data_IF_440891523396
#
_entry.id   IF_440891523396
#
_cell.length_a   1.000
_cell.length_b   1.000
_cell.length_c   1.000
_cell.angle_alpha   90.00
_cell.angle_beta   90.00
_cell.angle_gamma   90.00
#
_symmetry.space_group_name_H-M   'P 1'
#
loop_
_entity.id
_entity.type
_entity.pdbx_description
1 polymer ?
#
# COMPACT_ATOMS: atom_id res chain seq x y z
N UNK A 1 12.30 -38.14 29.95
CA UNK A 1 11.94 -36.59 29.92
C UNK A 1 12.65 -35.25 29.91
N UNK A 2 12.66 -35.06 28.73
CA UNK A 2 14.05 -33.58 28.37
C UNK A 2 13.14 -32.35 28.10
N UNK A 3 13.83 -31.27 28.70
CA UNK A 3 13.48 -30.24 28.52
C UNK A 3 13.90 -29.78 27.08
N UNK A 4 12.38 -29.04 26.39
CA UNK A 4 12.24 -28.26 25.42
C UNK A 4 13.63 -27.33 25.78
N UNK A 5 14.38 -26.30 24.88
CA UNK A 5 14.89 -24.82 24.88
C UNK A 5 13.82 -24.33 24.86
N UNK A 6 14.17 -23.14 26.05
CA UNK A 6 13.36 -21.88 25.72
C UNK A 6 14.11 -20.98 25.00
N UNK A 7 14.25 -20.76 23.61
CA UNK A 7 14.52 -20.14 22.93
C UNK A 7 13.82 -18.60 22.79
N UNK A 8 14.94 -17.85 23.44
CA UNK A 8 14.35 -16.37 24.13
C UNK A 8 13.74 -15.23 23.12
N UNK A 9 13.52 -14.53 23.41
CA UNK A 9 13.79 -13.41 22.93
C UNK A 9 14.62 -12.97 21.99
N UNK A 10 14.23 -11.83 20.87
CA UNK A 10 15.01 -11.17 20.33
C UNK A 10 15.81 -11.54 18.89
N UNK A 11 15.29 -11.01 17.48
CA UNK A 11 15.36 -10.34 16.74
C UNK A 11 14.00 -9.45 16.33
N UNK A 12 13.74 -7.73 16.67
CA UNK A 12 13.55 -7.29 15.37
C UNK A 12 14.06 -7.18 13.90
N UNK A 13 13.79 -7.40 13.25
CA UNK A 13 14.47 -7.24 11.70
C UNK A 13 14.64 -6.09 11.83
N UNK A 14 15.98 -5.99 12.11
CA UNK A 14 17.18 -4.61 11.80
C UNK A 14 17.20 -3.82 10.85
N UNK A 15 16.91 -4.75 9.81
CA UNK A 15 16.93 -4.15 8.62
C UNK A 15 15.94 -3.64 8.01
N UNK A 16 15.05 -2.99 8.36
CA UNK A 16 14.26 -2.06 7.52
C UNK A 16 14.28 -0.83 7.93
N UNK A 17 15.28 -0.19 9.02
CA UNK A 17 15.21 1.06 9.41
C UNK A 17 16.09 1.75 8.30
N UNK A 18 17.14 1.16 7.18
CA UNK A 18 17.86 2.11 6.52
C UNK A 18 17.11 2.22 5.20
N UNK A 19 16.51 1.76 4.85
CA UNK A 19 16.09 2.00 3.35
C UNK A 19 14.44 2.75 2.98
N UNK A 20 13.97 3.08 3.88
CA UNK A 20 12.55 3.12 4.04
C UNK A 20 11.71 4.52 3.42
N UNK A 21 13.29 5.52 3.11
CA UNK A 21 12.87 6.71 2.70
C UNK A 21 13.70 7.63 1.50
N UNK A 22 14.74 6.76 0.68
CA UNK A 22 15.23 7.11 -0.39
C UNK A 22 14.69 6.40 -1.01
N UNK A 23 13.46 6.95 -2.13
CA UNK A 23 13.73 6.86 -3.48
C UNK A 23 14.84 6.06 -3.84
N UNK A 24 14.20 4.48 -3.91
CA UNK A 24 15.61 3.82 -4.57
C UNK A 24 15.73 4.05 -6.03
N UNK A 25 16.53 4.93 -6.64
CA UNK A 25 16.67 5.66 -7.76
C UNK A 25 16.55 4.83 -9.02
N UNK A 26 16.85 3.11 -8.26
CA UNK A 26 16.90 2.51 -9.88
C UNK A 26 15.77 2.08 -10.26
N UNK A 27 14.57 2.23 -9.29
CA UNK A 27 13.20 1.86 -9.37
C UNK A 27 12.35 3.19 -9.69
N UNK A 28 12.63 4.39 -9.48
CA UNK A 28 11.70 5.63 -9.65
C UNK A 28 11.04 5.35 -10.99
N UNK A 29 11.92 5.21 -11.87
CA UNK A 29 11.27 5.21 -13.38
C UNK A 29 10.70 3.64 -13.71
N UNK A 30 10.43 2.71 -13.09
CA UNK A 30 9.63 1.83 -13.25
C UNK A 30 8.20 2.03 -12.32
N UNK A 31 8.67 2.72 -11.24
CA UNK A 31 7.24 3.32 -10.43
C UNK A 31 6.31 4.43 -11.08
N UNK A 32 7.24 5.03 -11.48
CA UNK A 32 6.44 6.37 -12.89
C UNK A 32 6.03 6.06 -13.58
N UNK A 33 6.24 4.57 -14.37
CA UNK A 33 5.26 4.28 -15.62
C UNK A 33 4.38 3.67 -14.83
N UNK A 34 4.54 2.66 -14.03
CA UNK A 34 3.07 1.86 -13.82
C UNK A 34 1.91 3.09 -13.17
N UNK A 35 2.82 3.86 -12.35
CA UNK A 35 1.73 5.17 -12.23
C UNK A 35 1.10 6.11 -13.47
N UNK A 36 1.56 6.20 -14.45
CA UNK A 36 1.23 6.26 -15.77
C UNK A 36 0.28 5.32 -16.05
N UNK A 37 0.72 3.84 -16.11
CA UNK A 37 -0.20 3.11 -17.33
C UNK A 37 -1.44 3.10 -17.00
N UNK A 38 -2.15 3.16 -18.24
CA UNK A 38 -3.65 3.21 -18.04
C UNK A 38 -4.19 2.09 -17.72
N UNK A 39 -3.94 1.02 -17.27
CA UNK A 39 -4.40 -0.27 -16.30
C UNK A 39 -5.15 0.22 -14.93
N UNK A 40 -3.62 0.83 -14.44
CA UNK A 40 -4.01 1.13 -12.94
C UNK A 40 -3.95 2.74 -12.72
N UNK A 41 -4.61 3.10 -13.73
CA UNK A 41 -5.25 4.15 -13.10
C UNK A 41 -6.50 3.94 -13.58
N UNK A 42 -7.31 3.24 -14.14
CA UNK A 42 -8.49 2.52 -14.20
C UNK A 42 -8.38 1.48 -12.81
N UNK A 43 -7.68 0.70 -12.60
CA UNK A 43 -8.13 0.12 -10.78
C UNK A 43 -7.85 1.23 -9.98
N UNK A 44 -7.54 2.10 -9.81
CA UNK A 44 -7.36 3.40 -8.85
C UNK A 44 -8.63 3.98 -8.77
N UNK A 45 -9.07 4.46 -10.21
CA UNK A 45 -10.22 4.91 -10.00
C UNK A 45 -11.86 4.41 -9.95
N UNK A 46 -11.71 2.62 -10.28
CA UNK A 46 -12.86 2.28 -10.14
C UNK A 46 -13.05 1.88 -8.47
N UNK A 47 -11.88 2.06 -7.34
CA UNK A 47 -11.34 1.29 -6.30
C UNK A 47 -12.49 2.90 -5.69
N UNK A 48 -11.59 4.38 -6.15
CA UNK A 48 -11.91 5.53 -5.57
C UNK A 48 -13.80 6.01 -6.25
N UNK A 49 -14.10 4.95 -6.88
CA UNK A 49 -15.82 5.22 -7.25
C UNK A 49 -16.45 4.22 -6.29
N UNK A 50 -15.93 3.48 -6.31
CA UNK A 50 -16.68 1.95 -5.10
C UNK A 50 -16.33 2.94 -3.81
N UNK A 51 -15.11 3.17 -3.16
CA UNK A 51 -15.42 4.17 -2.04
C UNK A 51 -16.07 5.51 -1.82
N UNK A 52 -16.76 5.92 -2.80
CA UNK A 52 -17.33 7.19 -2.59
C UNK A 52 -18.68 6.44 -2.47
N UNK A 53 -19.06 5.39 -3.08
CA UNK A 53 -20.67 4.72 -3.02
C UNK A 53 -20.54 4.01 -1.74
N UNK A 54 -19.58 3.26 -1.20
CA UNK A 54 -20.13 2.51 -0.09
C UNK A 54 -20.02 2.98 1.55
N UNK A 55 -18.84 4.13 1.46
CA UNK A 55 -18.48 4.64 2.83
C UNK A 55 -18.13 6.17 2.13
N UNK A 56 -19.45 7.13 1.65
CA UNK A 56 -19.28 8.57 1.66
C UNK A 56 -18.55 9.53 2.13
N UNK A 57 -19.04 9.07 3.95
CA UNK A 57 -18.14 10.31 4.46
C UNK A 57 -16.82 9.72 4.72
N UNK A 58 -16.60 8.83 4.68
CA UNK A 58 -14.79 8.72 4.93
C UNK A 58 -14.26 8.96 3.81
N UNK A 59 -15.09 8.45 2.52
CA UNK A 59 -14.58 9.45 1.38
C UNK A 59 -14.05 10.99 1.39
N UNK A 60 -15.27 11.31 1.90
CA UNK A 60 -15.14 12.96 2.33
C UNK A 60 -14.51 13.39 3.18
N UNK A 61 -13.89 12.14 4.41
CA UNK A 61 -12.44 12.90 4.99
C UNK A 61 -11.89 12.78 4.12
N UNK A 62 -11.45 11.89 3.22
CA UNK A 62 -10.18 11.47 2.54
C UNK A 62 -9.86 12.43 1.41
N UNK A 63 -11.24 12.55 0.79
CA UNK A 63 -11.05 13.81 -0.04
C UNK A 63 -10.54 15.17 0.51
N UNK A 64 -10.78 15.66 1.73
CA UNK A 64 -10.80 16.75 2.60
C UNK A 64 -9.35 16.83 3.15
N UNK A 65 -9.03 15.38 3.68
CA UNK A 65 -7.44 15.54 4.03
C UNK A 65 -6.43 15.86 3.00
N UNK A 66 -6.71 14.83 2.17
CA UNK A 66 -5.57 15.10 0.30
C UNK A 66 -5.62 16.43 0.03
N UNK A 67 -7.30 17.56 -0.29
CA UNK A 67 -6.77 19.01 0.15
C UNK A 67 -5.68 19.48 0.91
N UNK A 68 -5.99 19.24 2.54
CA UNK A 68 -5.26 20.14 3.03
C UNK A 68 -3.80 19.42 2.91
N UNK A 69 -3.08 18.42 2.73
CA UNK A 69 -2.10 17.72 2.00
C UNK A 69 -1.32 18.31 1.09
N UNK A 70 -1.95 18.08 -0.18
CA UNK A 70 -1.93 19.17 -1.40
C UNK A 70 -1.49 20.94 -0.92
N UNK A 71 -2.14 21.71 -0.21
CA UNK A 71 -1.96 22.79 0.62
C UNK A 71 -1.23 23.27 1.12
N UNK A 72 -0.37 22.00 1.74
CA UNK A 72 0.32 22.38 3.19
C UNK A 72 2.16 21.87 2.13
N UNK A 73 1.96 20.94 1.30
CA UNK A 73 2.72 20.41 0.16
C UNK A 73 2.72 20.67 -0.78
N UNK A 74 2.71 21.42 -1.72
CA UNK A 74 2.69 21.53 -3.15
C UNK A 74 3.48 20.66 -4.09
N UNK A 75 4.45 20.04 -3.78
CA UNK A 75 5.56 18.99 -4.03
C UNK A 75 5.23 17.71 -4.08
N UNK A 76 3.87 17.43 -2.76
CA UNK A 76 4.12 16.00 -3.35
C UNK A 76 3.46 15.42 -4.49
N UNK A 77 3.63 14.54 -4.76
CA UNK A 77 3.31 13.64 -6.24
C UNK A 77 2.35 12.55 -5.68
N UNK A 78 1.19 12.90 -6.37
CA UNK A 78 0.25 12.51 -6.42
C UNK A 78 0.00 10.91 -7.08
N UNK A 79 -0.57 9.81 -6.27
CA UNK A 79 -0.06 8.53 -7.27
C UNK A 79 -1.12 8.42 -8.76
N UNK A 80 -1.67 8.88 -8.11
CA UNK A 80 -2.64 8.97 -9.50
C UNK A 80 -4.12 10.16 -9.05
N UNK A 81 -4.17 11.10 -10.17
CA UNK A 81 -4.68 12.28 -10.42
C UNK A 81 -6.41 11.81 -10.12
N UNK A 82 -6.98 12.48 -9.28
CA UNK A 82 -8.40 12.38 -9.04
C UNK A 82 -8.81 11.24 -8.15
N UNK A 83 -7.82 10.43 -7.28
CA UNK A 83 -8.00 9.78 -6.40
C UNK A 83 -7.74 10.07 -4.86
N UNK A 84 -8.56 9.58 -4.17
CA UNK A 84 -8.56 9.87 -2.77
C UNK A 84 -7.20 9.41 -1.65
N UNK A 85 -6.63 8.08 -2.45
CA UNK A 85 -5.87 7.39 -1.78
C UNK A 85 -4.39 8.37 -1.95
N UNK A 86 -3.67 8.94 -0.75
CA UNK A 86 -2.63 9.20 -0.45
C UNK A 86 -1.44 7.76 -0.82
N UNK A 87 -1.59 6.77 -0.93
CA UNK A 87 -0.23 5.71 -1.33
C UNK A 87 -0.62 4.56 -2.01
N UNK A 88 0.24 4.36 -2.87
CA UNK A 88 -0.02 3.01 -3.67
C UNK A 88 1.28 2.02 -3.50
N UNK A 89 1.02 0.99 -3.62
CA UNK A 89 2.00 0.21 -3.26
C UNK A 89 1.79 -1.13 -4.23
N UNK A 90 2.96 -1.37 -5.13
CA UNK A 90 3.03 -2.92 -6.05
C UNK A 90 3.59 -3.93 -5.37
N UNK A 91 2.85 -4.71 -5.20
CA UNK A 91 3.92 -6.88 -4.89
C UNK A 91 4.06 -6.87 -5.76
N UNK A 92 5.09 -7.60 -6.47
CA UNK A 92 6.00 -7.94 -7.29
C UNK A 92 5.73 -9.59 -7.10
N UNK A 93 5.54 -10.17 -7.83
CA UNK A 93 6.08 -12.10 -7.78
C UNK A 93 7.32 -12.36 -8.00
N UNK A 94 7.63 -13.56 -7.81
CA UNK A 94 6.56 -14.73 -8.06
C UNK A 94 5.68 -14.98 -7.00
N UNK A 95 6.15 -14.92 -5.65
CA UNK A 95 5.36 -15.06 -4.58
C UNK A 95 5.34 -13.43 -3.70
N UNK A 96 3.73 -12.94 -3.61
CA UNK A 96 3.48 -11.91 -2.40
C UNK A 96 3.08 -11.88 -1.67
N UNK A 97 3.94 -12.57 -1.04
CA UNK A 97 3.64 -12.84 0.70
C UNK A 97 3.40 -11.38 1.93
N UNK A 98 1.75 -11.65 2.01
CA UNK A 98 1.87 -10.70 3.41
C UNK A 98 2.07 -11.67 4.49
N UNK A 99 3.36 -11.77 5.60
CA UNK A 99 2.82 -11.67 6.66
C UNK A 99 2.06 -11.09 7.54
N UNK A 100 1.38 -11.79 8.34
CA UNK A 100 0.65 -11.15 9.74
C UNK A 100 1.23 -9.96 10.07
N UNK A 101 0.59 -9.12 10.10
CA UNK A 101 1.07 -7.65 10.33
C UNK A 101 -0.09 -6.50 10.04
N UNK A 102 0.18 -5.75 10.81
CA UNK A 102 -0.64 -4.05 11.05
C UNK A 102 0.20 -2.60 9.93
N UNK A 103 -0.82 -2.46 9.48
CA UNK A 103 0.01 -1.04 8.49
C UNK A 103 -0.27 0.19 9.36
N UNK A 104 0.54 0.40 10.48
CA UNK A 104 0.65 0.92 11.31
C UNK A 104 0.55 2.62 10.97
N UNK A 105 1.42 2.70 9.32
CA UNK A 105 1.16 4.13 8.82
C UNK A 105 -0.20 4.48 8.62
N UNK A 106 -0.74 3.22 8.33
CA UNK A 106 -2.85 3.73 7.73
C UNK A 106 -3.29 4.40 8.37
N UNK A 107 -4.17 5.18 8.25
CA UNK A 107 -5.28 5.62 8.96
C UNK A 107 -6.39 4.46 9.75
N UNK A 108 -6.65 4.28 11.34
CA UNK A 108 -6.88 2.71 11.56
C UNK A 108 -8.15 2.53 11.76
N UNK A 109 -8.86 3.88 11.38
CA UNK A 109 -10.21 3.65 11.00
C UNK A 109 -10.60 3.88 8.95
N UNK A 110 -9.49 3.69 8.47
CA UNK A 110 -9.49 3.88 7.17
C UNK A 110 -9.42 2.76 6.39
N UNK A 111 -9.58 3.04 5.23
CA UNK A 111 -9.83 1.71 4.11
C UNK A 111 -8.69 1.58 3.16
N UNK A 112 -8.05 0.44 2.14
CA UNK A 112 -7.46 -0.02 1.53
C UNK A 112 -8.44 -0.52 0.36
N UNK A 113 -7.51 -0.37 -0.92
CA UNK A 113 -8.08 -0.87 -2.12
C UNK A 113 -7.15 -1.68 -2.33
N UNK A 114 -7.17 -3.32 -2.31
CA UNK A 114 -6.42 -4.23 -2.96
C UNK A 114 -7.16 -4.93 -4.28
N UNK A 115 -6.48 -5.37 -4.60
CA UNK A 115 -6.42 -5.74 -6.23
C UNK A 115 -5.13 -6.66 -6.60
N UNK A 116 -5.82 -7.97 -6.83
CA UNK A 116 -4.83 -9.13 -6.81
C UNK A 116 -4.75 -9.35 -8.28
N UNK A 117 -3.32 -9.68 -8.74
CA UNK A 117 -3.71 -9.60 -10.56
C UNK A 117 -2.19 -10.91 -10.46
N UNK A 118 -2.71 -11.53 -11.87
CA UNK A 118 -1.80 -12.07 -12.32
C UNK A 118 -2.49 -13.50 -12.72
N UNK A 119 -1.87 -14.83 -12.67
CA UNK A 119 -2.18 -16.13 -12.84
C UNK A 119 -1.85 -16.64 -11.04
N UNK A 120 -3.08 -16.57 -10.43
CA UNK A 120 -2.86 -17.03 -8.93
C UNK A 120 -4.55 -18.35 -9.22
N UNK A 121 -3.89 -18.79 -7.51
CA UNK A 121 -5.02 -19.90 -7.51
C UNK A 121 -5.62 -18.94 -6.26
N UNK A 122 -6.90 -18.73 -6.15
CA UNK A 122 -7.41 -17.94 -4.85
C UNK A 122 -7.69 -18.75 -3.66
N UNK A 123 -7.46 -20.31 -3.68
CA UNK A 123 -7.67 -21.15 -2.75
C UNK A 123 -6.41 -21.53 -1.96
N UNK A 124 -5.30 -20.99 -2.17
CA UNK A 124 -4.30 -21.24 -1.96
C UNK A 124 -3.74 -20.16 -1.29
N UNK A 125 -3.13 -20.08 0.20
CA UNK A 125 -2.26 -19.52 0.80
C UNK A 125 -0.43 -19.70 0.16
N UNK A 126 -0.02 -17.99 0.37
CA UNK A 126 1.31 -18.54 -0.33
C UNK A 126 2.18 -18.80 0.76
N UNK A 127 2.14 -20.62 0.48
CA UNK A 127 3.32 -21.08 1.74
C UNK A 127 4.92 -20.55 1.53
#
# INVERSE_FOLDING_TARGET
MAHAPHDGCGVHPKNFAKHLWADNVSNTRLTDELRAHKFFWRIAHFANILFAVWAPVLFAFYTAQMALLHTWKPSLRLNFLGSVFAACTFNFGPRAICASHLDFANLAWGWCAITALGNFDPTTAAT
#
